data_IF_662785034549
#
_entry.id   IF_662785034549
#
_cell.length_a   1.000
_cell.length_b   1.000
_cell.length_c   1.000
_cell.angle_alpha   90.00
_cell.angle_beta   90.00
_cell.angle_gamma   90.00
#
_symmetry.space_group_name_H-M   'P 1'
#
loop_
_entity.id
_entity.type
_entity.pdbx_description
1 polymer ?
#
# COMPACT_ATOMS: atom_id res chain seq x y z
N UNK A 1 -2.91 17.77 8.81
CA UNK A 1 -4.12 16.88 8.07
C UNK A 1 -5.27 16.56 9.12
N UNK A 2 -6.12 16.85 8.12
CA UNK A 2 -7.70 16.59 8.24
C UNK A 2 -7.69 15.24 8.78
N UNK A 3 -8.45 14.56 8.72
CA UNK A 3 -8.90 13.11 8.98
C UNK A 3 -9.71 12.65 9.23
N UNK A 4 -10.99 11.65 8.63
CA UNK A 4 -12.09 10.59 8.94
C UNK A 4 -11.77 9.59 9.02
N UNK A 5 -12.22 8.99 9.96
CA UNK A 5 -12.36 7.45 9.82
C UNK A 5 -14.25 6.89 9.37
N UNK A 6 -14.43 6.25 8.45
CA UNK A 6 -16.07 5.87 8.02
C UNK A 6 -15.56 4.36 7.63
N UNK A 7 -16.80 3.75 7.98
CA UNK A 7 -16.83 2.39 7.91
C UNK A 7 -17.67 2.04 6.14
N UNK A 8 -17.38 1.05 5.53
CA UNK A 8 -18.22 0.77 4.41
C UNK A 8 -19.40 0.01 4.49
N UNK A 9 -20.62 -0.04 3.83
CA UNK A 9 -21.96 -1.04 4.18
C UNK A 9 -20.82 -2.45 4.25
N UNK A 10 -19.52 -2.55 3.14
CA UNK A 10 -19.47 -4.31 3.23
C UNK A 10 -18.50 -4.21 4.49
N UNK A 11 -18.56 -3.51 5.52
CA UNK A 11 -17.88 -3.68 6.71
C UNK A 11 -16.20 -3.46 6.29
N UNK A 12 -15.66 -2.80 5.65
CA UNK A 12 -14.40 -2.16 5.14
C UNK A 12 -14.16 -1.17 5.59
N UNK A 13 -13.11 -0.71 6.31
CA UNK A 13 -12.71 0.52 6.66
C UNK A 13 -12.61 1.70 5.61
N UNK A 14 -12.81 2.82 5.30
CA UNK A 14 -11.93 4.03 4.52
C UNK A 14 -11.65 5.25 5.40
N UNK A 15 -10.87 5.61 5.16
CA UNK A 15 -10.32 6.96 5.73
C UNK A 15 -9.92 7.83 4.37
N UNK A 16 -10.38 8.90 4.93
CA UNK A 16 -10.47 10.33 4.19
C UNK A 16 -9.33 11.05 4.64
N UNK A 17 -8.61 11.57 4.11
CA UNK A 17 -7.26 12.80 4.49
C UNK A 17 -7.37 14.19 3.92
N UNK A 18 -7.29 15.24 4.21
CA UNK A 18 -6.96 16.43 3.52
C UNK A 18 -6.86 17.64 4.21
N UNK A 19 -5.77 18.20 3.61
CA UNK A 19 -5.28 19.65 3.95
C UNK A 19 -6.51 20.69 4.35
N UNK A 20 -7.90 20.55 3.73
CA UNK A 20 -8.90 20.78 3.91
C UNK A 20 -10.00 20.66 5.29
N UNK A 21 -10.67 21.10 5.84
CA UNK A 21 -12.12 20.29 6.85
C UNK A 21 -12.68 19.17 5.56
N UNK A 22 -12.74 18.06 5.93
CA UNK A 22 -13.74 17.72 5.68
C UNK A 22 -15.45 17.10 6.23
N UNK A 23 -15.96 17.75 5.27
CA UNK A 23 -17.29 17.67 5.45
C UNK A 23 -17.96 16.65 6.65
N UNK A 24 -18.99 16.76 7.54
CA UNK A 24 -19.57 16.04 8.58
C UNK A 24 -20.19 15.26 7.91
N UNK A 25 -21.00 14.96 6.91
CA UNK A 25 -22.18 14.41 6.48
C UNK A 25 -22.24 13.59 5.30
N UNK A 26 -20.58 13.07 4.77
CA UNK A 26 -20.19 12.22 3.67
C UNK A 26 -20.64 11.19 4.47
N UNK A 27 -20.77 9.56 3.73
CA UNK A 27 -21.12 8.63 3.96
C UNK A 27 -20.39 7.28 3.19
N UNK A 28 -19.65 6.62 3.79
CA UNK A 28 -19.02 5.61 2.62
C UNK A 28 -19.54 4.78 1.70
N UNK A 29 -19.71 4.95 0.45
CA UNK A 29 -20.42 3.90 -0.77
C UNK A 29 -19.41 2.51 -0.87
N UNK A 30 -20.21 1.62 -0.40
CA UNK A 30 -19.68 0.64 -1.77
C UNK A 30 -20.42 0.02 -2.64
N UNK A 31 -18.91 -0.61 -3.57
CA UNK A 31 -19.70 -1.52 -4.88
C UNK A 31 -20.60 -2.74 -4.20
N UNK A 32 -20.43 -2.81 -2.88
CA UNK A 32 -21.11 -4.27 -2.61
C UNK A 32 -21.39 -4.25 -1.08
N UNK A 33 -22.58 -4.68 -0.77
CA UNK A 33 -23.17 -4.94 0.46
C UNK A 33 -22.63 -6.04 1.14
N UNK A 34 -22.29 -6.75 0.88
CA UNK A 34 -21.48 -8.23 1.11
C UNK A 34 -20.01 -7.98 1.64
N UNK A 35 -20.09 -8.17 3.10
CA UNK A 35 -18.24 -8.90 3.59
C UNK A 35 -17.54 -9.23 2.50
N UNK A 36 -16.51 -9.16 2.73
CA UNK A 36 -15.46 -9.95 1.70
C UNK A 36 -15.06 -10.83 2.39
N UNK A 37 -15.32 -12.27 1.93
CA UNK A 37 -15.34 -13.84 2.58
C UNK A 37 -13.85 -13.99 1.99
N UNK A 38 -13.08 -12.76 2.35
CA UNK A 38 -11.33 -13.82 1.97
C UNK A 38 -10.72 -14.40 3.38
N UNK A 39 -10.12 -16.06 2.92
CA UNK A 39 -9.80 -16.22 3.68
C UNK A 39 -8.01 -16.41 2.94
N UNK A 40 -7.26 -16.28 2.96
CA UNK A 40 -5.91 -16.42 2.51
C UNK A 40 -5.00 -16.89 3.28
N UNK A 41 -4.10 -18.05 2.91
CA UNK A 41 -3.13 -18.28 3.45
C UNK A 41 -1.57 -17.98 3.13
N UNK A 42 -0.54 -18.37 3.88
CA UNK A 42 0.88 -18.34 3.08
C UNK A 42 1.49 -19.83 3.66
N UNK A 43 2.52 -19.80 2.19
CA UNK A 43 2.97 -21.17 2.15
C UNK A 43 4.55 -20.76 2.15
N UNK A 44 5.30 -22.32 2.64
CA UNK A 44 6.80 -21.83 3.26
C UNK A 44 7.25 -22.53 1.62
N UNK A 45 7.96 -21.41 1.12
CA UNK A 45 8.85 -22.19 0.23
C UNK A 45 10.02 -22.92 0.46
N UNK A 46 10.18 -23.76 0.07
CA UNK A 46 11.59 -24.39 1.05
C UNK A 46 13.11 -24.54 0.00
N UNK A 47 13.01 -24.20 -1.02
CA UNK A 47 14.22 -23.87 -1.75
C UNK A 47 14.48 -22.40 -1.77
N UNK A 48 13.52 -21.85 -1.50
CA UNK A 48 13.82 -20.23 -1.27
C UNK A 48 14.25 -19.81 0.02
N UNK A 49 13.38 -20.67 1.10
CA UNK A 49 13.03 -19.97 2.72
C UNK A 49 12.39 -19.09 2.66
N UNK A 50 11.25 -18.35 1.94
CA UNK A 50 10.20 -17.31 1.83
C UNK A 50 8.40 -18.18 1.65
N UNK A 51 8.04 -17.14 2.61
CA UNK A 51 6.70 -17.27 2.56
C UNK A 51 5.83 -16.18 1.15
N UNK A 52 5.09 -17.53 0.95
CA UNK A 52 4.22 -17.42 -0.47
C UNK A 52 2.71 -16.86 -0.20
N UNK A 53 2.06 -15.94 -0.65
CA UNK A 53 0.95 -15.88 -0.25
C UNK A 53 -0.07 -16.12 -1.27
N UNK A 54 -0.83 -17.38 -0.68
CA UNK A 54 -2.19 -17.93 -1.87
C UNK A 54 -3.61 -16.91 -1.16
N UNK A 55 -3.98 -16.64 -2.25
CA UNK A 55 -5.32 -15.97 -1.97
C UNK A 55 -6.65 -16.51 -3.11
N UNK A 56 -7.23 -17.05 -3.30
CA UNK A 56 -7.99 -17.89 -3.92
C UNK A 56 -9.25 -16.97 -4.25
N UNK A 57 -10.17 -16.04 -3.76
CA UNK A 57 -10.92 -15.05 -3.81
C UNK A 57 -10.51 -14.19 -4.58
N UNK A 58 -9.18 -13.95 -5.02
CA UNK A 58 -8.69 -12.82 -5.86
C UNK A 58 -9.13 -13.40 -7.21
N UNK A 59 -9.57 -14.75 -7.47
CA UNK A 59 -10.03 -15.03 -8.80
C UNK A 59 -11.29 -14.39 -8.67
N UNK A 60 -12.16 -14.07 -8.05
CA UNK A 60 -13.43 -13.15 -8.03
C UNK A 60 -13.45 -11.44 -8.55
N UNK A 61 -12.07 -11.09 -8.59
CA UNK A 61 -11.75 -9.84 -9.48
C UNK A 61 -12.46 -9.50 -10.12
N UNK A 62 -13.59 -8.83 -10.30
CA UNK A 62 -13.49 -7.94 -11.55
C UNK A 62 -12.71 -7.90 -12.69
N UNK A 63 -12.24 -8.53 -13.21
CA UNK A 63 -11.35 -8.20 -14.67
C UNK A 63 -11.59 -7.27 -15.72
N UNK A 64 -11.00 -5.62 -15.21
CA UNK A 64 -11.78 -4.50 -15.84
C UNK A 64 -13.14 -4.30 -16.25
N UNK A 65 -13.34 -3.72 -15.06
CA UNK A 65 -14.59 -2.84 -15.33
C UNK A 65 -14.60 -2.10 -16.60
N UNK A 66 -15.89 -2.21 -17.02
CA UNK A 66 -16.17 -1.57 -18.35
C UNK A 66 -15.27 0.54 -17.75
N UNK A 67 -14.67 0.45 -19.11
CA UNK A 67 -13.80 1.81 -19.73
C UNK A 67 -14.29 2.90 -18.59
N UNK A 68 -15.48 3.39 -18.57
CA UNK A 68 -16.81 4.21 -18.29
C UNK A 68 -17.01 4.18 -16.69
N UNK A 69 -16.37 2.82 -16.14
CA UNK A 69 -16.47 3.00 -14.73
C UNK A 69 -15.42 2.54 -13.72
N UNK A 70 -15.00 3.72 -13.47
CA UNK A 70 -14.11 3.65 -12.47
C UNK A 70 -14.35 3.67 -10.74
N UNK A 71 -13.89 2.32 -10.55
CA UNK A 71 -13.93 2.30 -9.01
C UNK A 71 -13.22 3.10 -7.93
N UNK A 72 -12.23 3.92 -8.21
CA UNK A 72 -11.44 4.25 -7.72
C UNK A 72 -11.85 5.94 -7.39
N UNK A 73 -12.89 6.08 -8.83
CA UNK A 73 -13.07 8.01 -8.23
C UNK A 73 -14.65 7.86 -8.01
N UNK A 74 -14.51 9.02 -7.17
CA UNK A 74 -15.88 9.66 -6.09
C UNK A 74 -16.99 9.20 -7.35
N UNK A 75 -18.32 8.47 -6.18
CA UNK A 75 -19.29 7.98 -6.58
C UNK A 75 -20.17 9.28 -7.43
N UNK A 76 -20.28 9.07 -8.75
CA UNK A 76 -21.29 9.91 -9.06
C UNK A 76 -23.31 9.62 -9.31
N UNK A 77 -22.85 8.46 -9.30
CA UNK A 77 -24.54 7.62 -9.01
C UNK A 77 -24.67 6.46 -8.14
N UNK A 78 -25.79 7.17 -7.13
CA UNK A 78 -25.57 6.19 -5.55
C UNK A 78 -26.20 4.12 -6.36
N UNK A 79 -26.98 4.52 -7.71
CA UNK A 79 -26.77 3.40 -8.09
C UNK A 79 -25.69 2.21 -8.39
N UNK A 80 -24.94 2.90 -8.95
CA UNK A 80 -23.48 2.63 -9.29
C UNK A 80 -22.47 2.99 -8.53
N UNK A 81 -22.34 2.66 -6.84
CA UNK A 81 -21.31 2.96 -5.88
C UNK A 81 -20.11 2.48 -6.40
N UNK A 82 -19.16 3.67 -5.95
CA UNK A 82 -17.42 3.24 -6.36
C UNK A 82 -17.13 2.54 -4.82
N UNK A 83 -15.59 2.71 -4.80
CA UNK A 83 -14.85 2.72 -3.27
C UNK A 83 -15.09 4.00 -2.74
N UNK A 84 -15.45 4.76 -3.53
CA UNK A 84 -14.88 6.22 -2.88
C UNK A 84 -16.43 7.45 -2.76
N UNK A 85 -16.55 8.34 -1.55
CA UNK A 85 -17.62 8.94 -1.56
C UNK A 85 -17.41 10.21 -2.46
N UNK A 86 -18.79 11.03 -2.28
CA UNK A 86 -18.85 12.76 -3.11
C UNK A 86 -18.41 13.04 -1.99
N UNK A 87 -17.53 14.42 -2.34
CA UNK A 87 -17.31 15.39 -1.22
C UNK A 87 -15.73 15.58 -1.60
N UNK A 88 -15.25 16.89 -0.80
CA UNK A 88 -13.89 17.81 -0.95
C UNK A 88 -13.21 16.82 0.20
N UNK A 89 -12.11 16.08 -0.18
CA UNK A 89 -11.15 15.31 0.29
C UNK A 89 -9.85 14.88 -0.57
N UNK A 90 -8.58 14.83 -0.13
CA UNK A 90 -7.32 14.70 -1.20
C UNK A 90 -6.78 13.25 -1.38
N UNK A 91 -6.79 12.74 -0.24
CA UNK A 91 -6.51 11.03 -0.09
C UNK A 91 -7.47 10.57 0.24
N UNK A 92 -7.31 8.95 0.07
CA UNK A 92 -8.31 7.77 0.90
C UNK A 92 -7.79 6.80 0.59
N UNK A 93 -8.13 6.34 1.58
CA UNK A 93 -7.06 4.77 2.29
C UNK A 93 -8.25 4.08 2.46
N UNK A 94 -8.25 2.68 2.21
CA UNK A 94 -9.44 1.86 2.16
C UNK A 94 -8.80 0.39 2.13
N UNK A 95 -9.76 -0.56 2.58
CA UNK A 95 -9.23 -2.18 2.54
C UNK A 95 -9.38 -2.69 1.63
N UNK A 96 -8.09 -3.29 1.22
CA UNK A 96 -8.31 -4.31 -0.09
C UNK A 96 -9.84 -5.15 -0.74
N UNK A 97 -10.46 -4.78 -1.55
CA UNK A 97 -11.83 -5.62 -1.38
C UNK A 97 -11.12 -7.27 -1.66
N UNK A 98 -9.97 -7.17 -2.35
CA UNK A 98 -9.61 -8.47 -2.88
C UNK A 98 -7.86 -8.83 -1.90
N UNK A 99 -7.96 -9.06 -0.89
CA UNK A 99 -6.99 -8.50 -0.49
C UNK A 99 -5.86 -9.94 -0.10
N UNK A 100 -4.60 -9.86 -0.56
CA UNK A 100 -3.96 -10.73 -0.44
C UNK A 100 -3.43 -11.65 1.26
N UNK A 101 -3.63 -10.78 1.74
CA UNK A 101 -3.33 -10.50 3.37
C UNK A 101 -4.68 -10.36 4.38
N UNK A 102 -5.25 -10.75 5.55
CA UNK A 102 -5.99 -10.03 6.06
C UNK A 102 -6.03 -10.47 7.58
N UNK A 103 -6.47 -9.63 8.43
CA UNK A 103 -6.24 -9.76 10.11
C UNK A 103 -6.81 -10.72 10.42
N UNK A 104 -8.41 -11.56 10.16
CA UNK A 104 -8.73 -12.39 10.15
C UNK A 104 -8.81 -14.17 9.45
N UNK A 105 -7.50 -14.13 8.70
CA UNK A 105 -7.17 -15.13 8.39
C UNK A 105 -7.47 -16.48 9.00
N UNK A 106 -7.61 -17.54 9.09
CA UNK A 106 -7.43 -18.54 9.65
C UNK A 106 -7.59 -20.13 9.17
N UNK A 107 -7.39 -21.15 9.64
CA UNK A 107 -7.70 -22.62 9.34
C UNK A 107 -7.31 -23.10 8.33
N UNK A 108 -5.86 -22.25 7.72
CA UNK A 108 -5.26 -23.17 6.20
C UNK A 108 -5.36 -24.24 5.76
N UNK A 109 -5.56 -24.90 4.67
CA UNK A 109 -5.74 -25.95 4.11
C UNK A 109 -4.72 -26.59 4.31
N UNK A 110 -4.42 -28.01 4.69
CA UNK A 110 -3.32 -29.09 4.85
C UNK A 110 -2.70 -28.97 3.45
N UNK A 111 -1.25 -29.35 3.71
CA UNK A 111 -0.45 -28.91 2.74
C UNK A 111 0.98 -29.77 3.09
N UNK A 112 1.68 -30.01 2.33
CA UNK A 112 2.85 -30.89 2.13
C UNK A 112 4.10 -29.98 2.96
N UNK A 113 3.96 -28.64 3.13
CA UNK A 113 4.90 -27.90 3.13
C UNK A 113 4.36 -26.80 4.08
N UNK A 114 5.08 -26.36 5.17
CA UNK A 114 4.55 -25.62 6.57
C UNK A 114 3.51 -24.50 6.08
N UNK A 115 2.21 -24.30 6.62
CA UNK A 115 1.13 -23.59 6.28
C UNK A 115 0.66 -22.33 7.22
N UNK A 116 0.40 -21.41 7.24
CA UNK A 116 -0.15 -20.80 7.86
C UNK A 116 -1.16 -19.48 7.41
N UNK A 117 -1.92 -19.10 8.36
CA UNK A 117 -3.15 -18.11 8.01
C UNK A 117 -2.28 -16.59 7.34
N UNK A 118 -3.04 -16.29 6.68
CA UNK A 118 -1.93 -15.03 5.98
C UNK A 118 -2.49 -13.76 6.88
N UNK A 119 -2.65 -13.78 8.27
CA UNK A 119 -2.57 -12.66 8.96
C UNK A 119 -1.61 -11.49 8.98
N UNK A 120 -2.67 -10.43 7.92
CA UNK A 120 -1.88 -9.27 7.54
C UNK A 120 -2.81 -7.75 7.38
N UNK A 121 -2.55 -6.69 6.00
CA UNK A 121 -3.45 -5.78 6.03
C UNK A 121 -2.91 -5.76 4.25
N UNK A 122 -4.08 -5.53 3.51
CA UNK A 122 -4.04 -5.14 2.27
C UNK A 122 -4.85 -3.69 2.41
N UNK A 123 -4.27 -2.44 2.27
CA UNK A 123 -5.31 -1.11 1.57
C UNK A 123 -4.69 -0.76 0.24
N UNK A 124 -5.46 -0.08 -0.08
CA UNK A 124 -5.52 0.93 -1.70
C UNK A 124 -5.46 2.50 -1.16
N UNK A 125 -4.69 2.66 -1.32
CA UNK A 125 -4.27 4.58 -1.14
C UNK A 125 -4.81 5.61 -2.54
N UNK A 126 -5.62 6.26 -2.62
CA UNK A 126 -5.81 6.98 -4.08
C UNK A 126 -5.09 8.23 -3.79
N UNK A 127 -4.41 8.36 -4.55
CA UNK A 127 -3.34 9.27 -4.32
C UNK A 127 -4.60 10.97 -4.76
N UNK A 128 -4.89 11.23 -5.66
CA UNK A 128 -6.07 12.22 -5.75
C UNK A 128 -7.21 11.76 -6.38
N UNK A 129 -8.20 12.50 -6.05
CA UNK A 129 -9.84 12.84 -7.18
C UNK A 129 -9.84 12.52 -8.54
N UNK A 130 -8.77 13.53 -9.27
CA UNK A 130 -8.46 13.45 -10.88
C UNK A 130 -8.23 12.46 -10.92
N UNK A 131 -8.93 11.50 -12.14
CA UNK A 131 -8.59 10.17 -12.58
C UNK A 131 -7.14 10.68 -13.85
N UNK A 132 -6.79 11.26 -14.26
CA UNK A 132 -5.97 11.74 -14.78
C UNK A 132 -4.43 12.23 -14.24
N UNK A 133 -4.70 12.71 -13.17
CA UNK A 133 -3.89 13.26 -12.61
C UNK A 133 -2.46 11.92 -11.86
N UNK A 134 -1.35 12.02 -11.76
CA UNK A 134 0.14 11.27 -11.56
C UNK A 134 1.02 11.87 -10.35
N UNK A 135 1.37 10.59 -9.46
CA UNK A 135 2.17 10.99 -8.49
C UNK A 135 3.18 12.00 -8.76
N UNK A 136 3.71 11.73 -9.98
CA UNK A 136 4.99 12.87 -10.21
C UNK A 136 4.58 14.61 -10.89
N UNK A 137 3.40 14.62 -10.76
CA UNK A 137 2.53 15.91 -11.39
C UNK A 137 2.12 16.52 -10.20
N UNK A 138 1.86 15.85 -8.94
CA UNK A 138 0.93 16.49 -8.16
C UNK A 138 1.82 17.55 -7.53
N UNK A 139 1.14 18.99 -6.95
CA UNK A 139 1.80 19.69 -6.48
C UNK A 139 2.31 19.40 -4.78
N UNK A 140 3.24 20.03 -4.18
CA UNK A 140 4.30 19.88 -3.49
C UNK A 140 3.33 19.63 -2.40
N UNK A 141 2.08 20.46 -1.88
CA UNK A 141 1.59 20.56 -0.51
C UNK A 141 0.77 18.74 -0.49
N UNK A 142 0.16 18.47 -1.46
CA UNK A 142 -0.44 17.18 -1.84
C UNK A 142 0.53 16.25 -1.27
N UNK A 143 1.72 15.79 -2.01
CA UNK A 143 2.62 15.50 -1.79
C UNK A 143 3.38 15.11 -0.30
N UNK A 144 3.18 16.36 0.18
CA UNK A 144 3.82 16.20 1.81
C UNK A 144 2.17 15.29 2.64
N UNK A 145 1.33 15.96 1.60
CA UNK A 145 -0.13 15.26 2.49
C UNK A 145 0.00 13.75 2.32
N UNK A 146 0.47 13.01 1.15
CA UNK A 146 0.54 11.93 0.55
C UNK A 146 1.35 10.84 1.47
N UNK A 147 2.58 11.20 1.88
CA UNK A 147 3.81 11.46 2.92
C UNK A 147 3.04 11.31 3.87
N UNK A 148 2.85 11.96 4.67
CA UNK A 148 2.00 11.73 6.12
C UNK A 148 0.97 10.96 6.33
N UNK A 149 0.22 10.65 5.26
CA UNK A 149 -0.86 9.56 5.16
C UNK A 149 -0.30 8.07 5.16
N UNK A 150 0.91 7.75 4.57
CA UNK A 150 1.65 6.70 4.52
C UNK A 150 2.23 6.58 6.01
N UNK A 151 3.12 7.57 6.48
CA UNK A 151 3.48 7.75 8.05
C UNK A 151 2.23 7.24 9.00
N UNK A 152 1.14 7.65 8.45
CA UNK A 152 0.26 7.62 9.54
C UNK A 152 -0.33 6.26 9.91
N UNK A 153 -0.62 5.66 8.59
CA UNK A 153 -1.06 4.29 8.38
C UNK A 153 -0.01 3.65 8.43
N UNK A 154 1.16 3.58 7.98
CA UNK A 154 2.26 2.86 8.88
C UNK A 154 2.04 2.46 10.42
N UNK A 155 1.94 3.74 10.98
CA UNK A 155 1.65 4.17 12.66
C UNK A 155 0.48 3.01 12.97
N UNK A 156 -0.75 3.25 12.32
CA UNK A 156 -1.68 2.81 12.71
C UNK A 156 -1.65 1.41 12.47
N UNK A 157 -1.09 0.33 11.10
CA UNK A 157 -0.83 -0.85 10.83
C UNK A 157 -0.51 -1.53 11.80
N UNK A 158 1.07 -1.01 12.43
CA UNK A 158 1.93 -1.59 13.04
C UNK A 158 1.89 -1.82 14.25
N UNK A 159 0.44 -1.15 14.75
CA UNK A 159 -0.01 -1.42 16.06
C UNK A 159 -0.54 -2.73 16.14
N UNK A 160 -0.82 -3.67 15.27
CA UNK A 160 -0.93 -4.95 15.24
C UNK A 160 0.03 -5.98 15.60
N UNK A 161 0.02 -6.82 16.88
CA UNK A 161 0.84 -7.53 17.24
C UNK A 161 1.32 -8.82 16.36
N UNK A 162 0.63 -9.33 15.16
CA UNK A 162 1.17 -9.67 14.25
C UNK A 162 1.92 -9.17 13.28
N UNK A 163 1.89 -8.13 12.89
CA UNK A 163 2.83 -7.24 11.86
C UNK A 163 3.64 -7.29 12.50
N UNK A 164 5.46 -7.65 11.13
CA UNK A 164 6.39 -6.91 11.25
C UNK A 164 6.96 -6.32 10.28
N UNK A 165 6.25 -5.97 9.33
CA UNK A 165 6.54 -5.18 8.01
C UNK A 165 5.93 -4.55 7.36
N UNK A 166 5.66 -3.21 7.02
CA UNK A 166 4.54 -2.19 6.62
C UNK A 166 5.70 -1.46 5.10
N UNK A 167 4.64 -2.23 4.03
CA UNK A 167 5.43 -1.31 2.64
C UNK A 167 4.19 -0.92 1.75
N UNK A 168 4.27 0.74 2.20
CA UNK A 168 3.85 1.24 0.92
C UNK A 168 4.24 1.28 0.11
N UNK A 169 4.02 0.83 -1.71
CA UNK A 169 4.39 0.93 -2.91
C UNK A 169 3.29 1.13 -3.74
N UNK A 170 3.60 2.10 -4.77
CA UNK A 170 3.30 2.33 -6.60
C UNK A 170 3.34 0.64 -7.47
N UNK A 171 2.38 0.55 -8.11
CA UNK A 171 2.28 -0.35 -9.29
C UNK A 171 1.80 0.48 -10.60
N UNK A 172 2.86 1.16 -11.41
CA UNK A 172 2.56 2.28 -12.23
C UNK A 172 2.58 1.83 -13.80
N UNK A 173 1.37 1.94 -14.39
CA UNK A 173 1.81 1.05 -16.14
C UNK A 173 1.06 0.28 -16.81
N UNK A 174 0.50 0.17 -17.72
CA UNK A 174 -0.38 -1.45 -17.95
C UNK A 174 1.30 -2.08 -18.31
N UNK A 175 2.18 -2.34 -18.58
CA UNK A 175 3.15 -2.97 -18.68
C UNK A 175 3.43 -3.68 -16.97
N UNK A 176 3.24 -2.45 -16.12
CA UNK A 176 3.54 -2.98 -15.02
C UNK A 176 2.19 -4.19 -14.16
N UNK A 177 0.91 -4.29 -15.20
CA UNK A 177 -0.27 -5.16 -14.67
C UNK A 177 -1.08 -4.25 -14.06
N UNK A 178 -0.98 -2.93 -13.99
CA UNK A 178 -1.78 -1.66 -13.81
C UNK A 178 -3.18 -2.00 -14.29
N UNK A 179 -4.53 -2.31 -13.80
CA UNK A 179 -5.67 -2.06 -14.65
C UNK A 179 -6.59 -1.45 -14.56
N UNK A 180 -6.80 -0.33 -13.65
CA UNK A 180 -6.67 1.04 -13.31
C UNK A 180 -6.06 1.97 -12.96
N UNK A 181 -6.45 2.75 -13.94
CA UNK A 181 -5.34 3.71 -14.55
C UNK A 181 -5.96 5.62 -13.54
N UNK A 182 -6.74 5.42 -12.64
CA UNK A 182 -6.58 6.13 -11.28
C UNK A 182 -4.91 6.38 -10.35
N UNK A 183 -5.15 7.58 -10.74
CA UNK A 183 -3.70 7.38 -9.53
C UNK A 183 -3.83 6.76 -7.80
N UNK A 184 -3.17 5.49 -7.79
CA UNK A 184 -3.35 5.00 -6.50
C UNK A 184 -1.98 4.02 -6.59
N UNK A 185 -1.90 4.12 -5.37
CA UNK A 185 -0.89 2.96 -4.17
C UNK A 185 -1.26 2.12 -3.24
N UNK A 186 -0.66 0.85 -3.22
CA UNK A 186 -1.21 0.01 -2.02
C UNK A 186 -0.08 0.34 -0.43
N UNK A 187 -1.25 -0.63 0.26
CA UNK A 187 0.07 -0.55 1.73
C UNK A 187 -0.32 -2.28 1.54
N UNK A 188 0.70 -2.87 1.68
CA UNK A 188 0.66 -3.86 2.53
C UNK A 188 1.46 -4.48 4.01
N UNK A 189 0.90 -5.00 4.92
CA UNK A 189 1.43 -5.65 5.97
C UNK A 189 1.30 -6.78 6.47
N UNK A 190 2.90 -7.32 6.47
CA UNK A 190 3.17 -8.69 6.50
C UNK A 190 3.23 -9.35 8.19
N UNK A 191 2.82 -10.07 8.37
CA UNK A 191 3.08 -11.16 9.56
C UNK A 191 4.95 -11.42 9.30
N UNK A 192 5.36 -11.14 8.85
CA UNK A 192 7.09 -11.20 8.57
C UNK A 192 8.04 -10.43 7.75
N UNK A 193 8.97 -10.70 7.86
CA UNK A 193 9.99 -9.24 6.93
C UNK A 193 9.83 -10.42 5.84
N UNK A 194 9.44 -9.13 4.53
CA UNK A 194 9.63 -10.05 3.37
C UNK A 194 11.52 -10.30 2.64
N UNK A 195 11.23 -11.35 1.93
CA UNK A 195 13.32 -12.01 1.36
C UNK A 195 13.98 -10.22 1.57
N UNK A 196 13.53 -9.53 0.26
CA UNK A 196 14.58 -8.54 0.47
C UNK A 196 15.11 -7.29 1.04
N UNK A 197 13.99 -7.12 2.50
CA UNK A 197 14.27 -6.12 3.48
C UNK A 197 15.13 -6.84 4.43
N UNK A 198 14.33 -7.93 4.30
CA UNK A 198 15.19 -8.96 5.72
C UNK A 198 16.57 -9.27 4.90
N UNK A 199 16.92 -9.50 3.56
CA UNK A 199 18.25 -9.07 3.12
C UNK A 199 19.17 -8.20 3.58
N UNK A 200 18.63 -6.95 2.92
CA UNK A 200 19.07 -5.62 3.08
C UNK A 200 19.24 -5.49 4.61
N UNK A 201 18.20 -5.58 5.74
CA UNK A 201 18.44 -5.33 6.86
C UNK A 201 20.11 -6.38 7.36
N UNK A 202 20.42 -7.43 7.50
CA UNK A 202 21.31 -8.04 7.35
C UNK A 202 22.50 -7.43 7.24
N UNK A 203 22.65 -7.47 5.80
CA UNK A 203 23.47 -6.42 5.13
C UNK A 203 24.08 -5.20 5.80
N UNK A 204 22.92 -4.68 6.02
CA UNK A 204 23.60 -3.72 6.97
C UNK A 204 24.13 -3.53 8.59
N UNK A 205 23.46 -4.76 8.67
CA UNK A 205 23.92 -5.15 10.48
C UNK A 205 25.52 -5.71 10.38
N UNK A 206 25.60 -6.31 9.22
CA UNK A 206 27.13 -6.84 9.18
C UNK A 206 28.27 -5.68 9.10
N UNK A 207 27.86 -5.20 8.24
CA UNK A 207 28.66 -3.83 7.51
C UNK A 207 28.71 -2.93 9.19
N UNK A 208 27.82 -2.76 9.74
CA UNK A 208 27.98 -2.04 11.00
C UNK A 208 28.53 -2.53 12.30
N UNK A 209 28.47 -3.55 11.99
CA UNK A 209 29.31 -4.28 13.05
C UNK A 209 30.87 -4.42 12.80
N UNK A 210 31.12 -4.28 11.41
CA UNK A 210 32.64 -4.31 10.73
C UNK A 210 33.05 -3.00 10.95
N UNK A 211 32.30 -1.76 10.32
CA UNK A 211 32.35 -0.26 10.37
C UNK A 211 32.28 0.50 11.29
N UNK A 212 31.12 0.24 12.07
CA UNK A 212 30.70 1.24 13.10
C UNK A 212 29.71 2.16 12.68
N UNK A 213 29.94 2.06 11.38
CA UNK A 213 28.90 3.24 10.52
C UNK A 213 27.49 2.53 9.49
N UNK A 214 26.96 3.08 9.29
CA UNK A 214 25.57 2.30 8.19
C UNK A 214 25.92 2.14 6.64
N UNK A 215 25.54 1.14 5.91
CA UNK A 215 25.97 0.49 4.76
C UNK A 215 25.56 1.80 3.39
N UNK A 216 24.21 2.16 3.83
CA UNK A 216 23.54 3.20 2.80
C UNK A 216 24.23 4.52 3.22
N UNK A 217 24.53 5.30 4.55
CA UNK A 217 25.32 6.10 4.70
C UNK A 217 26.72 6.60 3.63
N UNK A 218 27.27 5.16 3.92
CA UNK A 218 28.94 5.03 3.21
C UNK A 218 27.75 5.16 1.53
N UNK A 219 27.58 4.45 1.43
CA UNK A 219 27.01 4.53 -0.18
C UNK A 219 27.19 5.96 -0.78
N UNK A 220 26.26 6.41 0.03
CA UNK A 220 25.80 7.79 -0.25
C UNK A 220 27.07 8.58 -0.47
N UNK A 221 27.81 8.66 0.67
CA UNK A 221 28.89 9.09 0.43
C UNK A 221 29.73 9.42 -0.51
N UNK A 222 29.86 7.66 -1.07
CA UNK A 222 30.88 7.37 -2.25
C UNK A 222 29.77 8.15 -3.33
N UNK A 223 29.02 7.62 -3.47
CA UNK A 223 28.38 8.51 -4.75
C UNK A 223 27.92 10.04 -4.81
N UNK A 224 28.22 10.90 -3.57
CA UNK A 224 27.84 12.41 -3.71
C UNK A 224 29.28 12.66 -3.87
N UNK A 225 30.91 11.58 -3.46
CA UNK A 225 32.07 11.91 -3.65
C UNK A 225 32.27 11.73 -5.15
N UNK A 226 31.94 10.71 -5.92
CA UNK A 226 31.90 9.98 -7.34
C UNK A 226 30.97 11.40 -8.44
N UNK A 227 30.21 11.68 -8.07
CA UNK A 227 29.52 12.48 -8.70
C UNK A 227 29.21 12.02 -10.25
N UNK A 228 28.87 10.93 -10.49
CA UNK A 228 29.09 10.29 -11.50
C UNK A 228 27.03 9.89 -11.99
N UNK A 229 26.47 9.98 -10.78
CA UNK A 229 25.14 9.07 -10.98
C UNK A 229 24.37 10.05 -10.40
N UNK A 230 24.30 11.08 -10.01
CA UNK A 230 23.28 12.06 -9.08
C UNK A 230 22.68 12.74 -10.33
N UNK A 231 21.14 12.35 -9.62
CA UNK A 231 19.84 13.08 -10.66
C UNK A 231 19.56 14.38 -9.82
N UNK A 232 19.89 14.19 -8.50
CA UNK A 232 19.64 15.04 -7.48
C UNK A 232 19.42 14.72 -6.32
N UNK A 233 20.15 16.29 -5.59
CA UNK A 233 20.64 16.44 -4.34
C UNK A 233 19.93 17.58 -3.82
N UNK A 234 19.36 17.56 -2.49
CA UNK A 234 19.07 19.24 -1.41
C UNK A 234 20.17 18.84 -0.02
N UNK A 235 19.55 19.54 0.77
CA UNK A 235 20.17 19.53 2.28
C UNK A 235 19.34 18.09 3.01
N UNK A 236 18.27 17.37 2.40
CA UNK A 236 17.41 16.12 2.92
C UNK A 236 17.44 15.38 2.31
N UNK A 237 17.73 14.70 0.84
CA UNK A 237 17.66 13.82 -0.05
C UNK A 237 18.68 14.09 -0.95
N UNK A 238 19.00 12.84 -1.33
CA UNK A 238 20.08 12.81 -2.48
C UNK A 238 19.13 11.29 -3.47
N UNK A 239 19.17 11.51 -5.15
CA UNK A 239 18.63 10.95 -6.10
C UNK A 239 19.50 9.93 -6.90
N UNK A 240 19.61 8.83 -7.20
CA UNK A 240 20.98 8.66 -7.99
C UNK A 240 20.40 7.31 -8.29
N UNK A 241 21.43 7.32 -9.93
CA UNK A 241 21.13 5.42 -10.25
C UNK A 241 22.13 4.80 -9.49
N UNK A 242 21.65 3.56 -8.85
CA UNK A 242 22.36 2.69 -8.32
C UNK A 242 23.41 2.00 -9.02
N UNK A 243 24.45 1.72 -8.48
CA UNK A 243 25.77 0.76 -8.62
C UNK A 243 24.92 -0.42 -9.04
#
# INVERSE_FOLDING_TARGET
>A
MYHRELLKPDGRRLNLYSRQPIASEIAAPSPSDKPVGANPHLRWHPLRGEWVAYAAHRQERTFLPPPEYNPLAPTHDERFPTELPRGDYDVAVFDNRFPSLTPTAHDPPPSIVETLPANGACEVVVFDQDPRASLGVLDLAHLELLLEVWAERTRVIAQYPQIQYVLPFENRGVEMGVTLHHPHGQIYAYPFVPPVPARMAEREQEYYQTHGRGLLADLIGRELEDNQRILYRDEHAVAFVPV
#
